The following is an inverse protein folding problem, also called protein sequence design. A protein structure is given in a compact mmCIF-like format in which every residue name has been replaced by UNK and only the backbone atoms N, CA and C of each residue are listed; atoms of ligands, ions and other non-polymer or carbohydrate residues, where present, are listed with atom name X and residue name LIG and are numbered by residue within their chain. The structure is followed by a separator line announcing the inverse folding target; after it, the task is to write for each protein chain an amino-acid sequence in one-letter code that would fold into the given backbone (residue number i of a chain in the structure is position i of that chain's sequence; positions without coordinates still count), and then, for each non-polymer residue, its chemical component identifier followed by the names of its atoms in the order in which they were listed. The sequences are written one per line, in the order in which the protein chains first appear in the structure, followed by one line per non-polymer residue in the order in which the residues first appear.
data_IF_544354088791
#
_entry.id   IF_544354088791
#
_cell.length_a   1.000
_cell.length_b   1.000
_cell.length_c   1.000
_cell.angle_alpha   90.00
_cell.angle_beta   90.00
_cell.angle_gamma   90.00
#
_symmetry.space_group_name_H-M   'P 1'
#
loop_
_entity.id
_entity.type
_entity.pdbx_description
1 polymer ?
#
# COMPACT_ATOMS: atom_id res chain seq x y z
N UNK A 1 3.21 -4.47 -9.92
CA UNK A 1 3.31 -4.55 -8.43
C UNK A 1 2.45 -2.69 -8.36
N UNK A 2 1.38 -3.03 -7.24
CA UNK A 2 0.46 -2.16 -6.80
C UNK A 2 1.84 -0.79 -6.84
N UNK A 3 1.26 0.51 -6.25
CA UNK A 3 1.74 1.18 -5.67
C UNK A 3 0.94 2.01 -4.09
N UNK A 4 1.49 1.96 -3.07
CA UNK A 4 1.18 2.91 -1.75
C UNK A 4 1.51 3.89 -1.32
N UNK A 5 1.19 4.97 -1.25
CA UNK A 5 1.55 6.22 -0.96
C UNK A 5 1.22 6.43 0.51
N UNK A 6 1.96 6.72 1.15
CA UNK A 6 1.74 7.53 2.84
C UNK A 6 2.16 8.34 3.23
N UNK A 7 1.16 9.46 3.23
CA UNK A 7 0.98 10.66 3.46
C UNK A 7 0.65 11.42 4.86
N UNK A 8 1.87 11.76 6.10
CA UNK A 8 1.50 11.74 7.84
C UNK A 8 0.96 13.16 7.58
N UNK A 9 0.57 13.43 8.68
CA UNK A 9 0.37 14.95 9.33
C UNK A 9 1.46 15.75 8.98
N UNK A 10 0.77 17.09 8.56
CA UNK A 10 1.94 18.08 8.59
C UNK A 10 2.65 18.26 7.20
N UNK A 11 2.14 17.12 6.59
CA UNK A 11 3.10 16.82 4.56
C UNK A 11 1.92 17.07 3.71
N UNK A 12 2.10 17.94 2.95
CA UNK A 12 1.55 18.45 1.69
C UNK A 12 1.24 17.35 1.03
N UNK A 13 -0.11 17.17 0.79
CA UNK A 13 -0.48 15.93 -0.07
C UNK A 13 0.23 15.75 -1.89
N UNK A 14 0.28 14.55 -2.12
CA UNK A 14 1.03 14.42 -3.51
C UNK A 14 0.02 15.33 -4.35
N UNK A 15 1.10 15.84 -5.29
CA UNK A 15 0.27 16.91 -6.68
C UNK A 15 -0.34 15.74 -7.43
N UNK A 16 -1.64 16.38 -8.09
CA UNK A 16 -1.92 15.67 -9.05
C UNK A 16 -1.77 15.11 -10.27
N UNK A 17 -0.33 15.52 -10.46
CA UNK A 17 0.52 15.09 -11.70
C UNK A 17 1.18 13.54 -10.95
N UNK A 18 1.83 13.44 -10.00
CA UNK A 18 2.10 12.61 -8.88
C UNK A 18 0.72 11.05 -8.67
N UNK A 19 -0.68 11.62 -8.48
CA UNK A 19 -1.45 10.54 -8.44
C UNK A 19 -1.50 10.05 -9.88
N UNK A 20 -1.48 11.26 -11.11
CA UNK A 20 -2.01 10.78 -12.28
C UNK A 20 -0.82 10.04 -12.84
N UNK A 21 0.44 9.93 -12.31
CA UNK A 21 1.88 9.25 -12.87
C UNK A 21 1.12 7.63 -12.30
N UNK A 22 0.65 7.80 -10.52
CA UNK A 22 0.86 6.53 -9.91
C UNK A 22 -0.56 5.38 -10.57
N UNK A 23 -1.45 6.44 -11.02
CA UNK A 23 -2.86 5.67 -11.45
C UNK A 23 -2.16 5.37 -12.83
N UNK A 24 -1.83 5.82 -13.89
CA UNK A 24 -1.04 4.87 -15.36
C UNK A 24 -0.47 3.92 -15.33
N UNK A 25 0.54 3.97 -14.34
CA UNK A 25 1.31 3.00 -13.97
C UNK A 25 0.48 1.53 -13.45
N UNK A 26 -0.60 1.98 -12.45
CA UNK A 26 -1.54 0.96 -11.81
C UNK A 26 -2.66 1.59 -12.38
N UNK A 27 -3.51 1.31 -13.51
CA UNK A 27 -5.03 1.10 -13.84
C UNK A 27 -6.00 0.61 -13.25
N UNK A 28 -6.11 -0.33 -12.61
CA UNK A 28 -7.06 -1.58 -12.33
C UNK A 28 -7.66 -0.96 -11.31
N UNK A 29 -7.46 -0.02 -10.67
CA UNK A 29 -8.78 0.60 -9.56
C UNK A 29 -7.83 1.19 -8.53
N UNK A 30 -8.31 1.91 -7.86
CA UNK A 30 -7.69 2.88 -6.63
C UNK A 30 -8.47 2.75 -5.47
N UNK A 31 -8.02 3.17 -4.18
CA UNK A 31 -8.72 3.71 -3.17
C UNK A 31 -7.72 4.52 -2.39
N UNK A 32 -8.17 4.88 -1.06
CA UNK A 32 -7.55 5.57 -0.06
C UNK A 32 -8.59 5.35 1.10
N UNK A 33 -7.13 5.92 2.13
CA UNK A 33 -7.90 5.67 3.63
C UNK A 33 -7.20 6.81 4.65
N UNK A 34 -7.82 7.37 5.65
CA UNK A 34 -7.72 8.59 6.39
C UNK A 34 -8.39 8.57 7.60
N UNK A 35 -7.72 9.35 8.41
CA UNK A 35 -8.06 9.12 9.80
C UNK A 35 -9.07 10.69 9.67
N UNK A 36 -10.38 10.16 10.29
CA UNK A 36 -10.65 11.42 11.06
C UNK A 36 -10.58 11.36 12.80
N UNK A 37 -9.84 11.88 13.20
CA UNK A 37 -9.58 12.23 14.78
C UNK A 37 -10.63 12.95 15.03
N UNK A 38 -11.86 13.45 14.53
CA UNK A 38 -12.96 14.21 15.35
C UNK A 38 -13.49 12.67 16.17
N UNK A 39 -13.82 11.82 15.03
CA UNK A 39 -14.70 10.33 15.53
C UNK A 39 -13.67 8.89 16.29
N UNK A 40 -12.25 9.10 16.06
CA UNK A 40 -11.07 8.02 15.96
C UNK A 40 -11.67 7.24 15.11
N UNK A 41 -11.66 7.45 14.09
CA UNK A 41 -12.09 6.41 13.03
C UNK A 41 -10.94 6.71 11.89
N UNK A 42 -10.96 5.43 11.02
CA UNK A 42 -10.52 4.97 9.77
C UNK A 42 -11.92 5.52 8.74
N UNK A 43 -11.78 5.95 8.16
CA UNK A 43 -12.52 5.96 6.92
C UNK A 43 -11.78 5.17 5.72
N UNK A 44 -12.02 4.37 4.90
CA UNK A 44 -11.87 3.99 3.87
C UNK A 44 -12.92 4.10 2.57
N UNK A 45 -12.17 4.89 1.41
CA UNK A 45 -13.10 4.54 0.39
C UNK A 45 -11.97 3.90 -0.85
N UNK A 46 -13.00 2.98 -1.88
CA UNK A 46 -12.53 1.97 -2.81
C UNK A 46 -12.87 1.89 -4.25
N UNK A 47 -12.50 0.75 -5.13
CA UNK A 47 -13.07 0.84 -6.37
C UNK A 47 -13.59 1.67 -6.96
N UNK A 48 -12.54 2.81 -6.81
CA UNK A 48 -12.72 3.96 -8.03
C UNK A 48 -11.67 3.16 -9.30
N UNK A 49 -12.83 3.10 -10.11
CA UNK A 49 -12.49 2.61 -11.48
C UNK A 49 -11.91 3.43 -12.39
N UNK A 50 -11.87 4.97 -12.58
CA UNK A 50 -11.69 6.25 -13.42
C UNK A 50 -10.62 6.96 -12.36
N UNK A 51 -9.97 8.11 -12.98
CA UNK A 51 -9.25 8.93 -11.83
C UNK A 51 -9.78 9.76 -11.27
N UNK A 52 -10.73 9.87 -12.55
CA UNK A 52 -11.05 11.22 -12.27
C UNK A 52 -12.13 10.96 -10.92
N UNK A 53 -12.80 9.91 -10.83
CA UNK A 53 -13.41 9.61 -9.20
C UNK A 53 -12.92 9.19 -8.49
N UNK A 54 -11.77 8.60 -8.41
CA UNK A 54 -10.64 8.73 -7.22
C UNK A 54 -10.09 10.41 -6.91
N UNK A 55 -9.89 11.28 -8.00
CA UNK A 55 -9.65 12.63 -7.73
C UNK A 55 -10.21 13.02 -7.01
N UNK A 56 -11.53 13.46 -7.65
CA UNK A 56 -12.46 14.12 -7.18
C UNK A 56 -12.79 13.28 -5.09
N UNK A 57 -12.49 12.53 -4.90
CA UNK A 57 -12.24 11.90 -3.42
C UNK A 57 -11.46 12.56 -2.63
N UNK A 58 -10.11 12.42 -3.73
CA UNK A 58 -8.52 13.04 -2.58
C UNK A 58 -8.49 14.12 -2.54
N UNK A 59 -8.31 15.22 -3.49
CA UNK A 59 -8.46 16.08 -3.97
C UNK A 59 -8.56 17.73 -2.97
N UNK A 60 -9.22 17.25 -1.75
CA UNK A 60 -9.46 17.81 -0.66
C UNK A 60 -8.51 17.86 0.43
N UNK A 61 -7.58 16.91 0.45
CA UNK A 61 -6.75 16.94 1.44
C UNK A 61 -6.17 17.76 1.78
N UNK A 62 -6.03 17.87 2.91
CA UNK A 62 -4.57 19.08 3.56
C UNK A 62 -3.93 18.78 3.84
N UNK A 63 -2.75 19.32 4.70
CA UNK A 63 -1.62 19.29 5.52
C UNK A 63 -1.58 18.41 6.13
N UNK A 64 -2.78 18.54 7.14
CA UNK A 64 -2.98 17.83 8.55
C UNK A 64 -3.78 16.44 8.51
N UNK A 65 -3.95 16.23 7.01
CA UNK A 65 -4.66 14.78 7.34
C UNK A 65 -3.56 13.50 6.94
N UNK A 66 -3.94 12.51 7.74
CA UNK A 66 -3.21 11.55 7.73
C UNK A 66 -4.08 10.30 6.75
N UNK A 67 -3.08 10.11 5.21
CA UNK A 67 -3.36 9.68 4.37
C UNK A 67 -2.93 8.73 3.53
N UNK A 68 -3.68 7.28 3.53
CA UNK A 68 -2.82 6.41 2.25
C UNK A 68 -3.85 6.30 1.25
N UNK A 69 -3.06 5.70 0.27
CA UNK A 69 -3.64 5.97 -1.20
C UNK A 69 -3.04 4.54 -1.59
N UNK A 70 -3.67 3.89 -2.63
CA UNK A 70 -3.70 3.28 -3.39
C UNK A 70 -3.90 2.68 -4.70
N UNK A 71 -3.19 2.46 -5.57
CA UNK A 71 -3.45 2.17 -7.16
C UNK A 71 -2.51 0.69 -7.43
N UNK A 72 -3.86 0.20 -8.16
CA UNK A 72 -3.75 -1.56 -8.01
C UNK A 72 -3.09 -2.05 -9.66
N UNK A 73 -2.70 -3.15 -9.52
CA UNK A 73 -2.51 -3.50 -11.04
C UNK A 73 -2.68 -4.67 -10.43
N UNK A 74 -3.77 -5.27 -11.23
CA UNK A 74 -4.19 -6.79 -11.00
C UNK A 74 -3.33 -8.37 -11.40
N UNK A 75 -2.82 -8.83 -10.33
CA UNK A 75 -2.23 -10.37 -10.83
C UNK A 75 -2.96 -11.33 -10.29
N UNK A 76 -4.12 -11.28 -9.61
CA UNK A 76 -4.98 -12.66 -9.46
C UNK A 76 -6.90 -11.59 -9.09
N UNK A 77 -7.50 -12.76 -9.15
CA UNK A 77 -9.23 -12.35 -9.14
C UNK A 77 -9.80 -11.54 -9.81
N UNK A 78 -8.99 -10.73 -11.57
CA UNK A 78 -9.37 -9.87 -12.18
C UNK A 78 -9.35 -8.56 -11.89
N UNK A 79 -10.16 -7.40 -12.83
CA UNK A 79 -10.13 -6.18 -12.20
C UNK A 79 -11.80 -6.29 -11.50
N UNK A 80 -11.57 -5.97 -10.65
CA UNK A 80 -12.72 -5.61 -9.35
C UNK A 80 -12.90 -4.79 -8.42
N UNK A 81 -13.97 -3.98 -8.40
CA UNK A 81 -13.71 -2.70 -7.50
C UNK A 81 -13.67 -3.27 -6.16
N UNK A 82 -14.16 -4.29 -5.45
CA UNK A 82 -14.35 -4.63 -4.52
C UNK A 82 -12.98 -5.16 -3.92
N UNK A 83 -12.31 -5.60 -4.82
CA UNK A 83 -11.05 -6.20 -3.98
C UNK A 83 -9.84 -5.32 -4.50
N UNK A 84 -10.71 -3.85 -4.73
CA UNK A 84 -9.28 -2.67 -4.49
C UNK A 84 -9.11 -2.78 -2.78
N UNK A 85 -8.18 -2.00 -2.93
CA UNK A 85 -7.56 -1.89 -1.12
C UNK A 85 -7.70 -0.21 -1.21
N UNK A 86 -7.87 0.03 0.30
CA UNK A 86 -7.50 -0.39 1.21
C UNK A 86 -8.13 -1.68 1.88
N UNK A 87 -8.41 -2.38 2.42
CA UNK A 87 -9.26 -3.12 3.63
C UNK A 87 -9.37 -2.62 4.97
N UNK A 88 -10.30 -3.32 5.52
CA UNK A 88 -10.25 -3.11 7.45
C UNK A 88 -9.75 -4.02 8.11
N UNK A 89 -9.02 -3.99 9.48
CA UNK A 89 -8.81 -5.17 10.15
C UNK A 89 -10.18 -5.86 10.28
N UNK A 90 -10.32 -6.91 9.88
CA UNK A 90 -11.67 -7.55 10.37
C UNK A 90 -11.38 -9.20 9.73
N UNK A 91 -12.54 -10.31 10.75
CA UNK A 91 -12.45 -11.75 10.75
C UNK A 91 -13.76 -11.65 9.45
N UNK A 92 -14.33 -10.73 9.28
CA UNK A 92 -15.35 -10.51 8.38
C UNK A 92 -15.40 -10.64 7.18
N UNK A 93 -15.30 -11.39 6.41
CA UNK A 93 -14.96 -11.18 4.84
C UNK A 93 -15.65 -10.87 3.79
N UNK A 94 -17.21 -10.28 4.51
CA UNK A 94 -18.28 -9.48 3.76
C UNK A 94 -17.43 -8.00 3.61
N UNK A 95 -17.05 -7.57 4.92
CA UNK A 95 -16.60 -6.03 5.29
C UNK A 95 -15.35 -5.74 3.84
N UNK A 96 -14.60 -7.13 3.60
CA UNK A 96 -13.44 -6.36 2.63
C UNK A 96 -13.92 -6.33 1.33
N UNK A 97 -15.16 -6.90 1.10
CA UNK A 97 -15.90 -6.18 0.04
C UNK A 97 -16.69 -4.65 -0.43
N UNK A 98 -17.43 -4.16 0.86
CA UNK A 98 -16.86 -3.06 0.98
C UNK A 98 -16.78 -1.56 0.33
N UNK A 99 -17.51 -0.46 -0.66
CA UNK A 99 -16.72 -0.13 -1.17
C UNK A 99 -16.31 1.44 -0.28
N UNK A 100 -16.91 1.57 0.71
CA UNK A 100 -17.09 2.87 1.90
C UNK A 100 -17.30 2.12 2.66
N UNK A 101 -16.49 2.82 3.87
CA UNK A 101 -16.79 1.91 5.59
C UNK A 101 -15.80 2.46 6.65
N UNK A 102 -15.83 2.54 7.56
CA UNK A 102 -15.02 3.14 8.60
C UNK A 102 -14.57 1.99 9.49
N UNK A 103 -13.29 2.01 10.10
CA UNK A 103 -12.94 0.78 10.75
C UNK A 103 -11.96 1.50 12.30
N UNK A 104 -11.18 0.69 13.08
CA UNK A 104 -9.93 1.18 13.77
C UNK A 104 -8.78 0.83 13.44
N UNK A 105 -8.46 0.00 12.28
CA UNK A 105 -7.52 -0.06 11.66
C UNK A 105 -7.72 -0.64 9.88
N UNK A 106 -7.28 0.39 8.89
CA UNK A 106 -7.22 0.48 8.17
C UNK A 106 -5.57 -0.37 7.36
N UNK A 107 -5.68 -1.40 6.24
CA UNK A 107 -4.22 -1.58 5.47
C UNK A 107 -4.72 -2.39 4.24
N UNK A 108 -3.25 -1.54 3.70
CA UNK A 108 -2.87 -1.54 2.38
C UNK A 108 -1.60 -2.38 2.02
N UNK A 109 -2.37 -3.25 0.97
CA UNK A 109 -0.96 -4.31 1.01
C UNK A 109 0.03 -3.95 -0.51
N UNK A 110 1.11 -3.80 -0.98
CA UNK A 110 1.54 -4.32 -2.08
C UNK A 110 2.65 -5.32 -1.91
N UNK A 111 1.96 -6.46 -3.12
CA UNK A 111 3.23 -7.51 -3.20
C UNK A 111 2.15 -8.69 -3.84
N UNK A 112 2.51 -10.11 -3.00
CA UNK A 112 1.86 -11.23 -3.33
C UNK A 112 1.99 -11.89 -2.01
N UNK A 113 0.93 -12.62 -1.59
CA UNK A 113 0.90 -13.74 -0.49
C UNK A 113 1.29 -14.79 -0.49
N UNK A 114 2.11 -15.72 -0.66
CA UNK A 114 2.43 -17.02 -1.14
C UNK A 114 1.45 -17.99 -0.36
N UNK A 115 1.35 -17.61 1.11
CA UNK A 115 0.65 -18.71 1.84
C UNK A 115 -1.16 -18.45 1.41
N UNK A 116 -1.67 -17.60 0.72
CA UNK A 116 -3.23 -17.40 0.52
C UNK A 116 -3.40 -17.58 -0.95
N UNK A 117 -2.11 -18.33 -1.99
CA UNK A 117 -2.23 -18.43 -3.35
C UNK A 117 -3.15 -19.75 -3.50
N UNK A 118 -4.38 -20.05 -3.07
CA UNK A 118 -4.98 -21.13 -3.27
C UNK A 118 -5.75 -21.42 -4.22
N UNK A 119 -6.12 -20.08 -5.59
CA UNK A 119 -6.25 -20.18 -6.40
C UNK A 119 -7.98 -19.66 -5.86
N UNK A 120 -8.25 -19.13 -4.93
CA UNK A 120 -9.37 -18.49 -4.49
C UNK A 120 -9.58 -17.10 -5.68
N UNK A 121 -10.86 -16.94 -6.50
CA UNK A 121 -11.06 -16.82 -7.58
C UNK A 121 -12.21 -14.97 -7.10
N UNK A 122 -12.40 -15.43 -5.90
CA UNK A 122 -13.52 -14.28 -5.15
C UNK A 122 -13.03 -13.11 -4.50
N UNK A 123 -12.15 -13.55 -3.60
CA UNK A 123 -11.29 -12.68 -2.72
C UNK A 123 -9.62 -12.52 -2.81
N UNK A 124 -9.66 -11.53 -3.31
CA UNK A 124 -7.81 -11.64 -3.10
C UNK A 124 -6.61 -11.89 -2.14
N UNK A 125 -5.35 -12.64 -2.32
CA UNK A 125 -4.55 -12.70 -1.70
C UNK A 125 -4.51 -11.51 -0.08
N UNK A 126 -4.61 -10.32 -0.50
CA UNK A 126 -4.41 -9.45 0.89
C UNK A 126 -6.07 -10.11 1.73
N UNK A 127 -6.98 -10.05 0.89
CA UNK A 127 -8.45 -10.10 1.80
C UNK A 127 -8.41 -11.15 2.50
N UNK A 128 -8.11 -12.13 2.10
CA UNK A 128 -7.98 -13.86 2.62
C UNK A 128 -6.88 -13.54 3.85
N UNK A 129 -5.81 -13.08 3.62
CA UNK A 129 -4.69 -13.02 4.72
C UNK A 129 -5.24 -12.22 5.89
N UNK A 130 -5.72 -11.09 5.34
CA UNK A 130 -6.79 -10.59 6.67
C UNK A 130 -7.78 -11.04 7.44
N UNK A 131 -8.47 -11.71 6.92
CA UNK A 131 -9.71 -12.38 7.37
C UNK A 131 -8.94 -14.06 8.18
N UNK A 132 -7.82 -14.35 7.53
CA UNK A 132 -8.05 -15.67 8.42
C UNK A 132 -6.73 -15.89 8.84
N UNK A 133 -5.19 -15.18 8.50
CA UNK A 133 -4.23 -15.04 9.15
C UNK A 133 -3.93 -14.04 10.43
N UNK A 134 -4.46 -12.71 9.88
CA UNK A 134 -4.01 -11.83 10.61
C UNK A 134 -4.69 -11.95 12.08
N UNK A 135 -6.07 -12.14 12.22
CA UNK A 135 -6.91 -12.57 13.28
C UNK A 135 -6.37 -13.45 14.52
N UNK A 136 -5.32 -14.51 14.22
CA UNK A 136 -4.77 -15.10 15.00
C UNK A 136 -3.06 -15.12 15.45
N UNK A 137 -2.82 -13.78 14.79
CA UNK A 137 -1.98 -12.86 15.19
C UNK A 137 -1.75 -11.58 15.70
N UNK A 138 -2.90 -10.87 15.51
CA UNK A 138 -3.01 -9.69 15.93
C UNK A 138 -4.82 -10.11 17.18
N UNK A 139 -4.41 -9.78 18.41
CA UNK A 139 -5.53 -9.89 19.27
C UNK A 139 -5.82 -8.60 19.81
N UNK A 140 -4.68 -7.68 19.88
CA UNK A 140 -4.87 -6.61 21.17
C UNK A 140 -4.33 -5.40 19.98
N UNK A 141 -4.39 -4.26 20.97
CA UNK A 141 -3.36 -3.12 20.01
C UNK A 141 -1.97 -3.14 20.57
N UNK A 142 -1.64 -3.51 21.25
CA UNK A 142 -0.26 -3.51 21.62
C UNK A 142 0.43 -4.47 21.29
N UNK A 143 -0.42 -5.77 20.32
CA UNK A 143 0.69 -6.58 19.61
C UNK A 143 0.98 -5.84 18.22
N UNK A 144 0.38 -4.56 18.02
CA UNK A 144 1.59 -3.90 17.30
C UNK A 144 2.61 -2.97 17.34
N UNK A 145 2.83 -3.27 19.22
CA UNK A 145 4.18 -2.87 19.58
C UNK A 145 5.63 -3.80 19.95
N UNK A 146 4.83 -5.13 19.66
CA UNK A 146 5.75 -6.53 19.96
C UNK A 146 6.37 -6.17 18.39
N UNK A 147 7.91 -6.51 18.45
CA UNK A 147 8.63 -6.85 17.30
C UNK A 147 8.70 -8.26 16.75
N UNK A 148 8.37 -9.44 17.65
CA UNK A 148 8.11 -10.32 17.74
C UNK A 148 6.65 -10.74 16.41
N UNK A 149 5.83 -10.17 16.77
CA UNK A 149 4.43 -10.20 16.26
C UNK A 149 4.46 -9.90 14.79
N UNK A 150 5.26 -8.49 14.79
CA UNK A 150 5.51 -7.76 13.35
C UNK A 150 6.88 -8.79 12.47
N UNK A 151 7.73 -9.24 13.01
CA UNK A 151 8.72 -9.86 12.50
C UNK A 151 7.89 -11.63 11.91
N UNK A 152 6.79 -11.74 12.94
CA UNK A 152 5.76 -13.15 12.30
C UNK A 152 5.01 -12.51 10.79
N UNK A 153 4.79 -11.28 11.11
CA UNK A 153 3.87 -11.03 9.45
C UNK A 153 4.64 -10.86 8.69
N UNK A 154 5.78 -10.43 8.45
CA UNK A 154 6.48 -10.06 7.69
C UNK A 154 7.24 -11.45 7.02
N UNK A 155 7.30 -12.51 8.31
CA UNK A 155 7.94 -13.61 7.65
C UNK A 155 6.73 -14.43 6.71
N UNK A 156 5.24 -14.31 6.70
CA UNK A 156 4.40 -14.74 6.12
C UNK A 156 4.23 -13.97 4.80
N UNK A 157 4.08 -12.58 4.81
CA UNK A 157 4.48 -12.14 3.99
C UNK A 157 5.13 -11.83 2.68
N UNK A 158 6.87 -12.50 3.01
CA UNK A 158 7.67 -12.22 2.60
C UNK A 158 8.10 -10.98 1.76
N UNK A 159 8.65 -11.16 0.59
CA UNK A 159 9.13 -9.28 0.23
C UNK A 159 7.76 -8.33 0.06
N UNK A 160 6.76 -8.48 0.27
CA UNK A 160 5.64 -7.56 1.02
C UNK A 160 6.09 -6.38 1.18
N UNK A 161 4.93 -5.49 1.18
CA UNK A 161 4.97 -4.66 1.73
C UNK A 161 3.61 -3.87 2.63
N UNK A 162 3.20 -4.09 3.49
CA UNK A 162 1.98 -3.83 4.33
C UNK A 162 1.99 -2.32 5.09
N UNK A 163 1.28 -1.66 5.03
CA UNK A 163 0.50 -0.36 6.13
C UNK A 163 -0.69 -0.69 7.04
N UNK A 164 -0.45 -0.24 8.28
CA UNK A 164 -1.44 -0.41 8.77
C UNK A 164 -1.93 1.24 9.32
N UNK A 165 -2.75 1.66 9.15
CA UNK A 165 -3.39 2.97 9.68
C UNK A 165 -4.28 2.77 10.46
N UNK A 166 -3.91 3.14 12.00
CA UNK A 166 -4.72 3.05 12.56
C UNK A 166 -5.27 4.30 13.25
N UNK A 167 -6.87 3.92 13.86
CA UNK A 167 -7.55 5.52 14.31
C UNK A 167 -6.86 6.52 15.24
N UNK A 168 -5.98 6.15 15.59
CA UNK A 168 -5.09 6.89 16.55
C UNK A 168 -4.20 8.27 15.60
N UNK A 169 -4.20 7.96 14.43
CA UNK A 169 -3.17 8.22 13.36
C UNK A 169 -1.84 7.52 13.11
N UNK A 170 -1.85 6.79 14.44
CA UNK A 170 -0.28 5.69 14.21
C UNK A 170 -0.26 5.48 13.22
N UNK A 171 0.93 4.79 12.67
CA UNK A 171 1.16 4.34 11.13
C UNK A 171 2.41 2.85 11.27
N UNK A 172 2.09 1.58 11.26
CA UNK A 172 2.86 0.62 11.09
C UNK A 172 3.52 0.24 9.55
N UNK A 173 4.23 0.07 8.79
CA UNK A 173 4.67 -0.14 7.92
C UNK A 173 5.69 -1.74 8.36
N UNK A 174 5.62 -2.56 7.33
CA UNK A 174 6.32 -3.72 7.02
C UNK A 174 7.01 -3.84 5.75
N UNK A 175 8.25 -4.27 5.87
CA UNK A 175 9.06 -3.88 4.21
C UNK A 175 8.79 -2.53 3.86
N UNK A 176 10.16 -2.64 2.74
CA UNK A 176 11.09 -1.46 2.40
C UNK A 176 10.39 -0.14 2.24
N UNK A 177 10.21 0.93 2.43
CA UNK A 177 9.41 2.39 1.80
C UNK A 177 10.53 3.11 1.39
N UNK A 178 10.62 3.90 -0.17
CA UNK A 178 11.37 5.13 -0.06
C UNK A 178 10.75 6.18 0.46
N UNK A 179 11.63 7.47 1.28
CA UNK A 179 10.93 8.66 1.17
C UNK A 179 11.23 9.11 -0.09
N UNK A 180 10.15 10.68 -0.22
CA UNK A 180 10.42 11.17 -1.54
C UNK A 180 9.36 12.66 -1.10
N UNK A 181 9.68 13.83 -0.48
CA UNK A 181 8.82 15.00 -0.32
C UNK A 181 8.15 14.44 1.08
N UNK A 182 8.23 13.74 1.93
CA UNK A 182 7.92 14.08 3.43
C UNK A 182 6.97 12.23 2.70
N UNK A 183 6.62 11.88 2.01
CA UNK A 183 5.89 11.35 1.23
C UNK A 183 6.36 9.66 1.19
N UNK A 184 5.99 9.04 1.90
CA UNK A 184 6.22 7.13 2.13
C UNK A 184 5.61 6.28 0.60
N UNK A 185 6.41 5.75 -0.15
CA UNK A 185 5.99 5.15 -1.26
C UNK A 185 6.58 3.53 -1.10
N UNK A 186 5.41 2.71 -1.47
CA UNK A 186 5.79 1.37 -1.39
C UNK A 186 6.94 1.22 -3.21
N UNK A 187 6.56 1.42 -3.79
CA UNK A 187 8.30 1.66 -4.98
C UNK A 187 7.64 2.81 -5.85
N UNK A 188 8.82 3.20 -6.74
CA UNK A 188 8.92 4.41 -7.47
C UNK A 188 8.96 4.22 -8.78
N UNK A 189 8.31 3.25 -8.88
CA UNK A 189 7.91 2.07 -10.49
C UNK A 189 7.05 3.52 -11.56
N UNK A 190 6.63 3.84 -10.63
CA UNK A 190 5.87 5.02 -11.43
C UNK A 190 6.68 6.14 -12.25
N UNK A 191 7.87 6.37 -11.11
CA UNK A 191 8.17 7.62 -12.00
C UNK A 191 9.65 7.19 -12.84
N UNK A 192 9.49 7.27 -14.32
CA UNK A 192 10.42 6.90 -15.07
C UNK A 192 11.68 7.82 -15.47
N UNK A 193 11.05 9.12 -14.52
CA UNK A 193 13.01 9.95 -14.22
C UNK A 193 13.32 9.21 -13.43
N UNK A 194 12.97 8.90 -12.33
CA UNK A 194 13.77 8.52 -11.09
C UNK A 194 14.30 7.17 -11.15
N UNK A 195 13.71 6.46 -11.86
CA UNK A 195 14.52 5.00 -12.40
C UNK A 195 15.53 5.12 -13.72
N UNK A 196 15.20 6.02 -14.81
CA UNK A 196 16.78 6.47 -15.30
C UNK A 196 17.55 7.08 -14.34
N UNK A 197 17.84 7.60 -13.68
CA UNK A 197 18.67 8.22 -12.56
C UNK A 197 19.49 7.46 -11.88
N UNK A 198 18.87 6.69 -11.88
CA UNK A 198 19.71 4.98 -11.50
C UNK A 198 20.35 4.64 -12.08
N UNK A 199 20.03 4.04 -13.96
CA UNK A 199 20.34 3.14 -14.58
C UNK A 199 21.75 4.34 -14.89
N UNK A 200 21.55 5.75 -15.13
CA UNK A 200 22.76 6.42 -15.55
C UNK A 200 23.83 6.48 -14.33
N UNK A 201 23.52 6.38 -13.49
CA UNK A 201 24.73 6.02 -12.41
C UNK A 201 25.22 4.27 -12.97
N UNK A 202 25.94 4.77 -14.28
CA UNK A 202 27.19 3.42 -14.90
C UNK A 202 28.33 3.61 -13.79
N UNK A 203 28.49 2.62 -13.01
CA UNK A 203 29.86 2.09 -12.84
C UNK A 203 30.47 2.29 -13.93
N UNK A 204 31.51 3.38 -13.72
CA UNK A 204 32.32 3.81 -14.98
C UNK A 204 33.40 2.63 -13.91
N UNK A 205 33.38 1.53 -14.37
CA UNK A 205 34.20 0.16 -14.11
C UNK A 205 35.67 0.38 -14.62
N UNK A 206 36.84 1.04 -14.34
CA UNK A 206 37.86 1.48 -15.01
C UNK A 206 38.01 0.21 -15.93
N UNK A 207 38.62 0.79 -16.93
CA UNK A 207 39.28 -0.59 -18.30
C UNK A 207 39.74 -1.71 -17.55
N UNK A 208 40.66 -1.61 -16.45
CA UNK A 208 41.66 -2.65 -15.54
C UNK A 208 40.72 -3.78 -15.02
N UNK A 209 39.65 -3.21 -14.84
CA UNK A 209 38.50 -4.26 -14.61
C UNK A 209 38.19 -5.08 -15.14
N UNK A 210 37.96 -4.66 -16.40
CA UNK A 210 37.11 -5.57 -17.11
C UNK A 210 37.96 -6.34 -17.80
N UNK A 211 39.49 -6.27 -17.73
CA UNK A 211 40.70 -7.21 -18.39
C UNK A 211 40.95 -8.42 -16.76
N UNK A 212 40.40 -8.33 -16.28
CA UNK A 212 40.26 -9.30 -14.57
C UNK A 212 39.62 -10.54 -14.97
N UNK A 213 38.62 -10.17 -15.38
CA UNK A 213 37.44 -11.17 -15.46
C UNK A 213 37.46 -11.87 -16.48
N UNK A 214 37.81 -11.39 -17.73
CA UNK A 214 38.57 -12.34 -18.86
C UNK A 214 39.71 -13.19 -18.88
N UNK A 215 40.37 -13.45 -17.96
CA UNK A 215 40.90 -14.45 -17.59
C UNK A 215 40.68 -15.79 -16.72
#
# INVERSE_FOLDING_TARGET
MCVILIKKGGIKPPSEDILRKCWNKNPDGAGVMWVDSTYHIVNLSKGFMTFEDFYRQVRNFGKDDIVVYHFRISTQAGINPQMTQPFPLTRDKAKTKALDLTCKVGIAHNGIIPCTSDGNKEYSDTALFITEYLPHILHKAEDFDSSEVMDIIESLIGSSRFVFLHASGRIDTIGKFTERDGILYSNMLWDYGFYNGFTHRSVNLSPKYLESIVR
#
